data_IF_813729169284
#
_entry.id   IF_813729169284
#
_cell.length_a   1.000
_cell.length_b   1.000
_cell.length_c   1.000
_cell.angle_alpha   90.00
_cell.angle_beta   90.00
_cell.angle_gamma   90.00
#
_symmetry.space_group_name_H-M   'P 1'
#
loop_
_entity.id
_entity.type
_entity.pdbx_description
1 polymer ?
#
# COMPACT_ATOMS: atom_id res chain seq x y z
N UNK A 1 -9.23 -5.36 0.19
CA UNK A 1 -8.92 -3.88 -0.27
C UNK A 1 -9.75 -3.08 0.28
N UNK A 2 -11.19 -3.78 0.47
CA UNK A 2 -12.47 -2.97 1.10
C UNK A 2 -12.53 -2.18 2.35
N UNK A 3 -11.22 -2.99 3.16
CA UNK A 3 -11.18 -1.52 4.38
C UNK A 3 -10.08 -0.67 4.89
N UNK A 4 -9.63 -0.03 3.29
CA UNK A 4 -8.25 0.20 3.06
C UNK A 4 -8.36 1.56 2.18
N UNK A 5 -9.89 2.09 2.10
CA UNK A 5 -10.20 3.04 1.25
C UNK A 5 -10.78 4.45 1.85
N UNK A 6 -10.71 5.62 0.84
CA UNK A 6 -11.21 6.49 2.04
C UNK A 6 -12.79 6.96 1.16
N UNK A 7 -13.53 7.22 1.87
CA UNK A 7 -14.87 7.79 1.13
C UNK A 7 -14.87 9.08 0.61
N UNK A 8 -13.78 9.34 0.79
CA UNK A 8 -13.59 10.98 0.60
C UNK A 8 -12.93 11.18 -1.02
N UNK A 9 -12.62 9.90 -1.66
CA UNK A 9 -12.16 10.54 -2.55
C UNK A 9 -10.83 9.24 -3.22
N UNK A 10 -10.05 9.38 -3.92
CA UNK A 10 -9.00 8.12 -4.41
C UNK A 10 -7.94 8.21 -4.02
N UNK A 11 -7.71 7.15 -2.98
CA UNK A 11 -6.37 6.42 -2.70
C UNK A 11 -5.50 6.15 -3.50
N UNK A 12 -4.11 5.66 -3.07
CA UNK A 12 -2.62 4.85 -3.67
C UNK A 12 -2.57 3.69 -3.23
N UNK A 13 -2.90 2.58 -3.72
CA UNK A 13 -2.07 1.22 -3.26
C UNK A 13 -1.12 0.63 -4.00
N UNK A 14 -0.30 -0.55 -3.63
CA UNK A 14 0.11 -1.26 -3.97
C UNK A 14 -0.78 -2.29 -3.75
N UNK A 15 -1.75 -2.73 -5.42
CA UNK A 15 -2.08 -4.03 -5.42
C UNK A 15 -1.62 -5.99 -5.83
N UNK A 16 -1.77 -6.48 -4.49
CA UNK A 16 -0.64 -7.66 -4.43
C UNK A 16 -1.34 -8.42 -5.33
N UNK A 17 -0.46 -9.49 -5.94
CA UNK A 17 -0.81 -10.93 -6.04
C UNK A 17 0.06 -12.26 -5.40
N UNK A 18 -0.79 -13.13 -5.13
CA UNK A 18 0.30 -13.95 -4.40
C UNK A 18 -0.12 -15.36 -4.98
N UNK A 19 0.62 -15.90 -4.40
CA UNK A 19 0.79 -17.48 -4.97
C UNK A 19 0.30 -18.27 -3.52
N UNK A 20 -0.03 -19.86 -3.99
CA UNK A 20 -0.57 -20.50 -2.77
C UNK A 20 -0.15 -20.59 -1.47
N UNK A 21 0.96 -20.21 -1.85
CA UNK A 21 1.90 -20.39 -0.41
C UNK A 21 1.63 -19.04 0.82
N UNK A 22 1.01 -17.89 0.18
CA UNK A 22 1.01 -16.67 0.26
C UNK A 22 2.31 -15.56 -0.36
N UNK A 23 3.16 -16.39 -0.96
CA UNK A 23 4.08 -15.25 -1.16
C UNK A 23 3.49 -14.11 -2.62
N UNK A 24 4.21 -13.05 -2.32
CA UNK A 24 3.97 -12.37 -3.15
C UNK A 24 4.88 -12.68 -4.81
N UNK A 25 3.92 -12.24 -6.30
CA UNK A 25 4.38 -12.33 -6.91
C UNK A 25 4.10 -11.90 -7.92
N UNK A 26 3.48 -10.51 -7.73
CA UNK A 26 3.27 -9.61 -8.63
C UNK A 26 2.65 -8.22 -7.06
N UNK A 27 3.51 -6.78 -7.79
CA UNK A 27 2.45 -5.68 -6.87
C UNK A 27 2.87 -4.68 -7.90
N UNK A 28 1.81 -3.75 -8.11
CA UNK A 28 1.17 -3.06 -8.69
C UNK A 28 1.12 -1.66 -8.26
N UNK A 29 1.72 -0.37 -8.03
CA UNK A 29 1.32 0.47 -7.55
C UNK A 29 -0.03 1.44 -8.32
N UNK A 30 -1.37 1.63 -7.73
CA UNK A 30 -2.27 2.25 -8.47
C UNK A 30 -2.37 3.51 -7.88
N UNK A 31 -2.47 4.26 -8.07
CA UNK A 31 -2.55 5.63 -7.82
C UNK A 31 -3.84 6.43 -7.35
N UNK A 32 -5.06 5.92 -8.39
CA UNK A 32 -6.25 6.26 -7.99
C UNK A 32 -7.12 5.21 -8.19
N UNK A 33 -7.15 4.60 -7.31
CA UNK A 33 -8.51 3.68 -6.55
C UNK A 33 -9.60 4.27 -5.68
N UNK A 34 -10.30 4.37 -6.34
CA UNK A 34 -12.08 4.68 -5.54
C UNK A 34 -13.20 3.15 -5.97
N UNK A 35 -14.01 3.96 -4.90
CA UNK A 35 -15.33 3.51 -5.41
C UNK A 35 -16.24 3.89 -6.15
N UNK A 36 -17.10 3.06 -7.12
CA UNK A 36 -17.81 3.68 -8.12
C UNK A 36 -18.95 2.55 -8.48
N UNK A 37 -20.17 2.55 -8.15
CA UNK A 37 -21.42 1.98 -8.50
C UNK A 37 -21.25 0.95 -7.80
N UNK A 38 -20.85 0.73 -6.17
CA UNK A 38 -20.81 -0.39 -5.47
C UNK A 38 -19.18 -1.30 -5.59
N UNK A 39 -18.59 -0.52 -6.35
CA UNK A 39 -17.16 -1.64 -6.99
C UNK A 39 -16.03 -1.08 -6.84
N UNK A 40 -15.16 -1.11 -6.87
CA UNK A 40 -14.01 -0.63 -6.64
C UNK A 40 -13.20 -0.66 -7.90
N UNK A 41 -12.89 0.17 -8.29
CA UNK A 41 -12.13 0.53 -9.76
C UNK A 41 -10.96 1.45 -9.20
N UNK A 42 -9.83 1.06 -10.32
CA UNK A 42 -8.71 2.17 -9.80
C UNK A 42 -8.98 2.57 -11.69
N UNK A 43 -8.48 4.02 -11.87
CA UNK A 43 -8.05 4.44 -13.35
C UNK A 43 -6.90 5.05 -13.20
N UNK A 44 -6.15 4.35 -14.69
CA UNK A 44 -4.90 4.86 -15.12
C UNK A 44 -5.10 5.19 -16.88
N UNK A 45 -4.71 6.37 -17.22
CA UNK A 45 -4.84 6.50 -18.73
C UNK A 45 -6.14 6.99 -19.17
N UNK A 46 -6.90 7.39 -18.74
CA UNK A 46 -8.39 7.17 -18.66
C UNK A 46 -9.22 6.05 -18.84
N UNK A 47 -8.63 5.65 -18.58
CA UNK A 47 -9.38 3.46 -18.53
C UNK A 47 -9.54 2.93 -16.70
N UNK A 48 -10.62 3.10 -16.44
CA UNK A 48 -10.89 2.13 -15.09
C UNK A 48 -11.12 0.51 -15.63
N UNK A 49 -10.32 -0.07 -14.45
CA UNK A 49 -10.29 -1.48 -14.22
C UNK A 49 -10.97 -1.82 -12.85
N UNK A 50 -11.94 -2.85 -13.23
CA UNK A 50 -12.54 -3.02 -11.38
C UNK A 50 -11.08 -4.33 -10.79
N UNK A 51 -11.31 -4.06 -9.30
CA UNK A 51 -10.56 -4.64 -8.98
C UNK A 51 -11.20 -5.04 -7.50
N UNK A 52 -11.38 -6.88 -7.38
CA UNK A 52 -11.68 -7.16 -6.52
C UNK A 52 -11.34 -7.11 -5.20
N UNK A 53 -12.35 -6.68 -4.13
CA UNK A 53 -12.79 -5.96 -3.05
C UNK A 53 -12.11 -6.91 -1.76
N UNK A 54 -11.65 -8.21 -2.49
CA UNK A 54 -11.04 -8.77 -1.66
C UNK A 54 -9.24 -9.02 -1.95
N UNK A 55 -8.86 -8.39 -2.84
CA UNK A 55 -7.98 -7.72 -3.54
C UNK A 55 -7.04 -7.57 -2.10
N UNK A 56 -5.77 -8.06 -2.14
CA UNK A 56 -4.56 -8.04 -1.27
C UNK A 56 -4.04 -6.74 -1.77
N UNK A 57 -3.39 -5.81 -0.73
CA UNK A 57 -2.73 -4.80 -0.95
C UNK A 57 -1.96 -4.13 -0.02
N UNK A 58 -0.73 -3.70 -0.11
CA UNK A 58 0.09 -3.20 0.63
C UNK A 58 -0.15 -1.98 1.05
N UNK A 59 -0.16 -1.80 2.46
CA UNK A 59 -0.30 -0.56 3.71
C UNK A 59 0.82 0.34 3.52
N UNK A 60 2.08 -0.28 2.82
CA UNK A 60 3.30 0.40 2.59
C UNK A 60 4.45 0.17 4.31
N UNK A 61 4.03 -1.35 4.80
CA UNK A 61 4.57 -2.03 6.08
C UNK A 61 5.42 -3.16 5.24
N UNK A 62 6.56 -2.94 5.51
CA UNK A 62 7.52 -4.05 5.12
C UNK A 62 8.69 -4.60 6.34
N UNK A 63 8.90 -5.38 6.08
CA UNK A 63 10.37 -6.55 6.54
C UNK A 63 11.31 -6.47 5.96
N UNK A 64 12.08 -6.22 5.91
CA UNK A 64 13.37 -6.40 4.92
C UNK A 64 14.54 -7.00 5.57
N UNK A 65 15.83 -7.83 5.46
CA UNK A 65 17.07 -7.79 6.14
C UNK A 65 17.71 -6.86 5.12
N UNK A 66 18.90 -6.16 5.51
CA UNK A 66 20.17 -5.19 5.46
C UNK A 66 20.01 -5.83 3.81
N UNK A 67 19.86 -6.91 3.10
CA UNK A 67 20.09 -6.96 1.82
C UNK A 67 19.24 -6.27 1.08
N UNK A 68 18.08 -5.68 1.41
CA UNK A 68 17.24 -4.80 0.31
C UNK A 68 17.81 -3.41 0.59
N UNK A 69 19.02 -3.11 1.13
CA UNK A 69 19.51 -1.65 0.33
C UNK A 69 20.56 -1.41 -0.66
N UNK A 70 20.88 -3.00 -1.30
CA UNK A 70 21.59 -3.29 -1.97
C UNK A 70 20.94 -2.80 -3.42
N UNK A 71 19.47 -3.62 -3.25
CA UNK A 71 18.54 -3.32 -4.37
C UNK A 71 18.12 -2.11 -4.78
N UNK A 72 17.80 -1.26 -3.06
CA UNK A 72 17.62 -0.18 -3.18
C UNK A 72 18.69 1.17 -4.04
N UNK A 73 19.79 0.54 -3.38
CA UNK A 73 20.82 1.43 -4.65
C UNK A 73 20.92 1.58 -5.72
N UNK A 74 20.36 0.02 -6.66
CA UNK A 74 21.37 -0.15 -7.80
C UNK A 74 19.96 0.42 -8.42
N UNK A 75 18.26 0.44 -8.09
CA UNK A 75 17.43 1.28 -8.53
C UNK A 75 17.58 2.76 -8.57
N UNK A 76 17.80 3.32 -7.59
CA UNK A 76 17.89 4.13 -7.07
C UNK A 76 19.00 5.25 -7.97
N UNK A 77 20.15 4.44 -8.33
CA UNK A 77 21.03 4.91 -9.54
C UNK A 77 20.67 4.31 -10.93
N UNK A 78 20.02 4.02 -10.91
CA UNK A 78 19.02 3.35 -12.59
C UNK A 78 18.32 4.51 -12.57
N UNK A 79 17.47 5.14 -11.65
CA UNK A 79 16.62 6.28 -11.48
C UNK A 79 16.56 7.64 -11.69
N UNK A 80 17.88 7.42 -11.16
CA UNK A 80 18.77 9.11 -11.03
C UNK A 80 19.60 9.10 -12.90
N UNK A 81 19.49 8.08 -13.47
CA UNK A 81 20.35 7.89 -14.95
C UNK A 81 18.95 8.31 -15.79
N UNK A 82 18.31 7.97 -15.55
CA UNK A 82 16.68 7.72 -16.50
C UNK A 82 16.05 9.17 -16.12
N UNK A 83 15.75 9.42 -14.86
CA UNK A 83 14.68 10.08 -14.64
C UNK A 83 14.94 11.72 -13.70
N UNK A 84 16.29 11.80 -13.69
CA UNK A 84 16.58 12.92 -12.80
C UNK A 84 16.21 14.62 -13.17
N UNK A 85 16.21 14.84 -14.52
CA UNK A 85 15.48 15.97 -15.16
C UNK A 85 14.10 16.30 -15.24
N UNK A 86 13.20 15.40 -14.41
CA UNK A 86 11.84 15.17 -14.43
C UNK A 86 11.57 15.35 -12.69
N UNK A 87 10.86 16.68 -12.51
CA UNK A 87 10.81 17.10 -11.47
C UNK A 87 9.80 16.58 -10.31
N UNK A 88 9.05 15.95 -11.05
CA UNK A 88 7.88 14.71 -10.01
C UNK A 88 8.21 13.70 -10.22
N UNK A 89 9.45 13.74 -11.01
CA UNK A 89 9.82 11.89 -10.54
C UNK A 89 9.94 11.31 -9.28
N UNK A 90 9.19 9.88 -8.78
CA UNK A 90 9.69 9.33 -8.07
C UNK A 90 10.13 7.64 -8.31
N UNK A 91 10.50 7.43 -7.12
CA UNK A 91 10.98 5.60 -6.79
C UNK A 91 10.18 5.85 -5.64
N UNK A 92 9.24 4.33 -5.45
CA UNK A 92 8.21 3.97 -4.68
C UNK A 92 8.90 2.74 -4.07
N UNK A 93 8.44 2.43 -3.03
CA UNK A 93 9.18 1.23 -2.23
C UNK A 93 8.49 -0.08 -3.21
N UNK A 94 7.59 -0.14 -3.54
CA UNK A 94 6.79 -0.86 -4.22
C UNK A 94 7.64 -1.18 -5.03
N UNK A 95 8.32 -0.64 -5.88
CA UNK A 95 9.35 -1.07 -7.08
C UNK A 95 10.65 -1.62 -6.64
N UNK A 96 10.70 -1.29 -5.18
CA UNK A 96 12.07 -2.48 -4.57
C UNK A 96 11.46 -3.30 -3.98
N UNK A 97 10.01 -3.71 -3.64
CA UNK A 97 9.07 -4.93 -3.35
C UNK A 97 9.23 -5.96 -4.96
N UNK A 98 8.88 -5.55 -6.17
CA UNK A 98 8.71 -5.88 -7.28
C UNK A 98 9.80 -6.36 -8.01
N UNK A 99 11.34 -5.29 -7.49
CA UNK A 99 12.50 -6.15 -7.88
C UNK A 99 13.11 -7.00 -7.07
N UNK A 100 12.97 -6.82 -5.91
CA UNK A 100 12.96 -8.12 -5.30
C UNK A 100 12.66 -9.34 -5.51
N UNK A 101 11.33 -10.03 -6.02
CA UNK A 101 10.80 -10.58 -6.26
C UNK A 101 10.90 -11.04 -7.08
N UNK A 102 11.55 -10.39 -8.05
CA UNK A 102 12.44 -10.87 -9.61
C UNK A 102 13.77 -11.51 -9.58
N UNK A 103 14.20 -11.73 -8.76
CA UNK A 103 15.33 -11.86 -7.72
C UNK A 103 15.11 -13.53 -8.18
N UNK A 104 16.41 -14.11 -8.38
CA UNK A 104 16.28 -15.82 -8.29
C UNK A 104 16.25 -16.14 -6.39
N UNK A 105 15.91 -16.90 -5.51
CA UNK A 105 15.46 -17.52 -4.33
C UNK A 105 14.98 -16.12 -3.64
N UNK A 106 14.84 -15.02 -3.44
CA UNK A 106 14.46 -13.95 -2.91
C UNK A 106 12.69 -14.38 -2.71
N UNK A 107 12.30 -14.56 -1.68
CA UNK A 107 10.56 -14.87 -1.12
C UNK A 107 10.29 -13.53 -0.22
N UNK A 108 8.95 -13.26 -0.59
CA UNK A 108 8.73 -12.04 -0.22
C UNK A 108 7.32 -12.45 0.31
N UNK A 109 7.14 -13.09 2.27
CA UNK A 109 5.54 -13.65 2.32
C UNK A 109 4.76 -12.68 2.66
N UNK A 110 3.68 -12.18 2.51
CA UNK A 110 2.20 -11.28 2.26
C UNK A 110 1.93 -12.01 3.82
N UNK A 111 1.62 -11.21 4.95
CA UNK A 111 1.32 -11.17 6.18
C UNK A 111 -0.24 -10.62 6.35
N UNK A 112 -0.92 -11.23 6.21
CA UNK A 112 -2.25 -10.87 6.53
C UNK A 112 -2.73 -10.45 8.08
N UNK A 113 -3.25 -9.36 7.81
CA UNK A 113 -3.74 -9.08 9.39
C UNK A 113 -5.54 -8.98 9.32
N UNK A 114 -5.73 -9.15 10.67
CA UNK A 114 -7.57 -8.78 11.01
C UNK A 114 -7.88 -7.35 11.13
N UNK A 115 -6.87 -6.63 11.67
CA UNK A 115 -6.82 -5.63 11.97
C UNK A 115 -7.39 -4.51 10.90
N UNK A 116 -7.79 -3.95 11.30
CA UNK A 116 -8.76 -2.20 10.31
C UNK A 116 -7.70 -1.21 10.29
N UNK A 117 -7.68 -0.87 8.75
CA UNK A 117 -6.28 0.30 8.80
C UNK A 117 -7.55 1.02 9.06
N UNK A 118 -7.05 2.68 9.63
CA UNK A 118 -7.74 4.08 9.44
C UNK A 118 -6.53 4.76 9.32
N UNK A 119 -6.65 5.85 8.69
CA UNK A 119 -5.39 7.05 8.52
C UNK A 119 -6.69 8.41 8.01
N UNK A 120 -5.83 9.40 8.14
CA UNK A 120 -6.32 10.84 7.74
C UNK A 120 -5.71 10.98 6.28
N UNK A 121 -6.54 10.52 5.24
CA UNK A 121 -5.66 10.56 3.88
C UNK A 121 -6.29 12.20 3.56
N UNK A 122 -7.69 12.62 3.47
CA UNK A 122 -8.35 13.99 3.53
C UNK A 122 -9.07 14.60 4.81
N UNK A 123 -8.68 15.58 5.00
CA UNK A 123 -9.01 16.21 6.19
C UNK A 123 -10.83 16.16 6.89
N UNK A 124 -11.59 15.48 6.13
CA UNK A 124 -12.46 14.96 6.16
C UNK A 124 -12.71 13.53 7.05
N UNK A 125 -11.50 12.66 7.28
CA UNK A 125 -11.32 11.67 7.45
C UNK A 125 -11.16 11.89 9.35
N UNK A 126 -10.53 12.80 9.47
CA UNK A 126 -10.42 13.20 10.99
C UNK A 126 -11.20 12.71 12.34
N UNK A 127 -12.65 13.54 11.81
CA UNK A 127 -13.34 12.86 12.56
C UNK A 127 -13.79 11.31 13.31
N UNK A 128 -13.30 10.48 11.82
CA UNK A 128 -13.97 9.40 11.87
C UNK A 128 -12.68 8.32 12.72
N UNK A 129 -11.11 9.15 12.16
CA UNK A 129 -10.16 8.39 13.15
C UNK A 129 -10.22 8.71 14.22
N UNK A 130 -10.57 9.96 14.82
CA UNK A 130 -10.58 10.23 16.28
C UNK A 130 -11.86 9.24 16.84
N UNK A 131 -12.98 8.85 16.00
CA UNK A 131 -13.72 8.36 17.21
C UNK A 131 -13.45 6.78 17.14
N UNK A 132 -12.40 6.24 16.65
CA UNK A 132 -11.94 4.87 15.99
C UNK A 132 -10.89 4.74 17.12
N UNK A 133 -9.67 5.78 17.25
CA UNK A 133 -9.24 5.42 19.03
C UNK A 133 -10.21 5.45 20.09
N UNK A 134 -10.58 6.59 20.08
CA UNK A 134 -11.62 6.60 21.48
C UNK A 134 -12.30 5.80 21.58
N UNK A 135 -12.76 4.59 20.28
CA UNK A 135 -13.48 3.26 20.71
C UNK A 135 -12.81 2.44 21.53
N UNK A 136 -11.58 2.31 20.41
CA UNK A 136 -10.15 1.24 21.30
C UNK A 136 -9.74 1.33 22.93
N UNK A 137 -9.48 2.99 23.00
CA UNK A 137 -9.30 3.32 24.36
C UNK A 137 -10.84 2.95 25.23
N UNK A 138 -11.96 3.12 24.92
CA UNK A 138 -13.12 2.76 25.62
C UNK A 138 -13.18 1.26 25.98
N UNK A 139 -12.59 0.62 25.06
CA UNK A 139 -12.64 -0.91 25.00
C UNK A 139 -11.30 -1.51 25.67
N UNK A 140 -10.38 -1.06 26.16
CA UNK A 140 -9.48 -1.24 27.13
C UNK A 140 -8.39 -1.65 26.28
N UNK A 141 -8.26 -1.90 24.96
CA UNK A 141 -7.16 -1.93 24.16
C UNK A 141 -5.74 -1.09 24.25
N UNK A 142 -6.64 -0.13 24.40
CA UNK A 142 -5.22 1.30 24.95
C UNK A 142 -5.33 2.04 25.94
N UNK A 143 -4.69 2.29 26.40
CA UNK A 143 -4.68 3.05 27.48
C UNK A 143 -4.83 4.58 27.04
N UNK A 144 -5.49 5.78 28.01
CA UNK A 144 -6.28 7.13 27.54
C UNK A 144 -4.94 7.97 27.25
N UNK A 145 -3.72 7.74 27.65
CA UNK A 145 -2.74 7.84 27.14
C UNK A 145 -1.21 7.35 27.27
N UNK A 146 -0.68 7.08 26.32
CA UNK A 146 0.72 6.48 25.67
C UNK A 146 1.82 7.20 26.14
N UNK A 147 1.93 7.83 26.41
CA UNK A 147 3.32 8.68 26.74
C UNK A 147 2.76 10.11 27.68
#
# INVERSE_FOLDING_TARGET
LNNTLSDNGSVSRGVCKTDDSGNLIEINERTKIFREEGKIVYEEGGTKTEVPSDSQVSMNFWCFTPYVFSICKALFDQFLRERIHEPKAEIYVVDVGAAFIKMPDNVLKVVTTDSEWFGVTYKEDAPGVASNIQALVKKGEYPASLW
#
